data_IF_122145173810
#
_entry.id   IF_122145173810
#
_cell.length_a   1.000
_cell.length_b   1.000
_cell.length_c   1.000
_cell.angle_alpha   90.00
_cell.angle_beta   90.00
_cell.angle_gamma   90.00
#
_symmetry.space_group_name_H-M   'P 1'
#
loop_
_entity.id
_entity.type
_entity.pdbx_description
1 polymer ?
#
# COMPACT_ATOMS: atom_id res chain seq x y z
N UNK A 1 25.95 -10.84 -4.44
CA UNK A 1 24.80 -10.14 -4.09
C UNK A 1 25.41 -8.87 -4.70
N UNK A 2 26.32 -8.20 -5.08
CA UNK A 2 26.67 -6.61 -5.47
C UNK A 2 26.60 -6.62 -6.83
N UNK A 3 26.73 -7.72 -8.10
CA UNK A 3 26.62 -7.79 -9.00
C UNK A 3 25.17 -8.02 -9.77
N UNK A 4 24.23 -7.95 -9.12
CA UNK A 4 23.14 -8.08 -9.68
C UNK A 4 21.89 -6.57 -9.59
N UNK A 5 22.63 -5.65 -7.90
CA UNK A 5 21.94 -4.46 -8.04
C UNK A 5 22.61 -3.21 -8.86
N UNK A 6 23.83 -3.91 -9.95
CA UNK A 6 24.21 -2.77 -10.72
C UNK A 6 23.79 -3.03 -12.20
N UNK A 7 22.84 -4.14 -12.51
CA UNK A 7 22.22 -4.24 -13.68
C UNK A 7 20.97 -3.68 -14.27
N UNK A 8 20.13 -3.36 -12.47
CA UNK A 8 19.10 -2.46 -12.46
C UNK A 8 19.23 -1.13 -12.52
N UNK A 9 20.32 -0.71 -12.19
CA UNK A 9 20.17 1.01 -12.61
C UNK A 9 21.07 1.10 -13.90
N UNK A 10 21.44 0.14 -14.38
CA UNK A 10 22.02 0.52 -15.90
C UNK A 10 20.85 0.72 -17.09
N UNK A 11 19.69 -0.02 -16.79
CA UNK A 11 18.20 0.46 -17.50
C UNK A 11 17.46 1.20 -17.43
N UNK A 12 17.81 2.33 -16.32
CA UNK A 12 17.32 3.74 -16.34
C UNK A 12 17.65 4.66 -16.86
N UNK A 13 16.57 5.57 -17.63
CA UNK A 13 16.35 7.00 -18.64
C UNK A 13 16.80 8.04 -17.35
N UNK A 14 18.39 7.90 -17.14
CA UNK A 14 18.93 9.43 -16.53
C UNK A 14 19.79 10.29 -17.33
N UNK A 15 20.35 10.07 -18.37
CA UNK A 15 21.03 10.62 -19.03
C UNK A 15 20.38 11.81 -19.90
N UNK A 16 20.91 12.94 -20.63
CA UNK A 16 19.90 13.53 -21.52
C UNK A 16 19.85 12.84 -22.51
N UNK A 17 21.09 11.90 -23.09
CA UNK A 17 21.63 10.72 -24.08
C UNK A 17 20.50 9.87 -24.06
N UNK A 18 20.16 9.24 -23.26
CA UNK A 18 19.51 7.93 -23.22
C UNK A 18 17.83 8.18 -23.45
N UNK A 19 17.52 9.35 -22.60
CA UNK A 19 16.17 9.86 -23.08
C UNK A 19 16.04 9.94 -24.51
N UNK A 20 16.88 10.78 -24.95
CA UNK A 20 16.67 11.24 -26.12
C UNK A 20 16.43 10.34 -27.23
N UNK A 21 17.53 9.02 -26.64
CA UNK A 21 17.31 7.86 -28.27
C UNK A 21 15.76 7.22 -27.45
N UNK A 22 15.38 7.05 -26.16
CA UNK A 22 14.48 6.51 -25.74
C UNK A 22 12.86 7.49 -26.70
N UNK A 23 13.35 9.05 -26.69
CA UNK A 23 12.18 9.78 -27.38
C UNK A 23 11.96 9.72 -28.82
N UNK A 24 12.97 9.39 -29.80
CA UNK A 24 13.45 9.04 -31.21
C UNK A 24 12.84 7.42 -31.19
N UNK A 25 13.18 6.22 -30.22
CA UNK A 25 12.65 4.88 -31.03
C UNK A 25 11.36 5.08 -30.24
N UNK A 26 11.00 4.91 -29.23
CA UNK A 26 9.55 4.74 -28.13
C UNK A 26 8.77 5.70 -28.01
N UNK A 27 8.95 7.64 -28.43
CA UNK A 27 8.10 8.19 -28.09
C UNK A 27 6.62 8.29 -28.69
N UNK A 28 6.49 7.42 -29.49
CA UNK A 28 5.41 7.44 -29.76
C UNK A 28 4.61 5.62 -28.92
N UNK A 29 5.22 5.79 -28.42
CA UNK A 29 3.93 4.78 -27.25
C UNK A 29 3.86 5.61 -26.48
N UNK A 30 4.17 7.30 -25.83
CA UNK A 30 4.33 7.68 -24.92
C UNK A 30 2.04 8.24 -25.02
N UNK A 31 1.63 8.84 -24.45
CA UNK A 31 0.15 9.21 -24.51
C UNK A 31 0.41 10.76 -24.99
N UNK A 32 -0.21 11.36 -25.65
CA UNK A 32 -0.05 12.47 -26.82
C UNK A 32 0.54 13.76 -25.63
N UNK A 33 -0.18 13.82 -24.57
CA UNK A 33 0.16 15.15 -23.54
C UNK A 33 1.70 14.92 -22.71
N UNK A 34 1.98 14.07 -22.39
CA UNK A 34 3.01 13.30 -22.02
C UNK A 34 4.34 13.68 -22.86
N UNK A 35 4.19 12.86 -24.40
CA UNK A 35 4.77 13.02 -25.21
C UNK A 35 5.23 14.37 -25.58
N UNK A 36 4.13 15.52 -25.74
CA UNK A 36 4.41 17.13 -25.77
C UNK A 36 5.04 17.89 -24.54
N UNK A 37 4.66 17.23 -23.61
CA UNK A 37 5.30 18.24 -21.82
C UNK A 37 7.37 17.36 -22.24
N UNK A 38 7.10 16.23 -22.82
CA UNK A 38 8.31 15.77 -22.33
C UNK A 38 9.69 16.22 -23.80
N UNK A 39 8.81 16.57 -25.11
CA UNK A 39 9.30 17.16 -25.91
C UNK A 39 10.00 18.66 -25.59
N UNK A 40 8.96 19.46 -24.83
CA UNK A 40 9.40 20.72 -24.21
C UNK A 40 9.96 20.72 -23.31
N UNK A 41 10.38 20.06 -22.09
CA UNK A 41 11.46 19.32 -21.23
C UNK A 41 12.76 19.10 -21.28
N UNK A 42 13.00 18.70 -22.86
CA UNK A 42 14.24 18.06 -23.98
C UNK A 42 14.96 19.21 -24.06
N UNK A 43 13.74 20.25 -24.58
CA UNK A 43 14.70 21.43 -25.16
C UNK A 43 15.22 22.41 -24.43
N UNK A 44 14.39 22.39 -23.02
CA UNK A 44 14.14 23.30 -21.99
C UNK A 44 15.47 22.57 -21.25
N UNK A 45 16.08 21.38 -21.05
CA UNK A 45 17.31 20.77 -20.73
C UNK A 45 18.28 20.97 -21.45
N UNK A 46 18.71 21.02 -22.49
CA UNK A 46 19.16 21.26 -23.28
C UNK A 46 19.93 22.67 -24.02
N UNK A 47 18.74 23.68 -23.51
CA UNK A 47 19.40 25.09 -23.73
C UNK A 47 20.65 25.36 -23.26
N UNK A 48 21.07 26.85 -24.22
CA UNK A 48 22.05 27.05 -22.82
C UNK A 48 21.40 28.55 -22.63
N UNK A 49 20.34 28.93 -22.90
CA UNK A 49 19.98 30.18 -22.86
C UNK A 49 19.46 30.41 -21.26
N UNK A 50 18.85 28.72 -20.60
CA UNK A 50 18.37 28.59 -19.25
C UNK A 50 19.53 28.62 -18.28
N UNK A 51 18.54 28.79 -17.12
CA UNK A 51 19.82 28.57 -15.70
C UNK A 51 20.32 27.13 -15.68
N UNK A 52 21.73 27.23 -15.10
CA UNK A 52 21.54 25.21 -14.96
C UNK A 52 20.87 24.33 -14.05
N UNK A 53 20.08 25.56 -13.34
CA UNK A 53 19.01 24.63 -12.12
C UNK A 53 17.66 24.69 -13.18
N UNK A 54 17.10 25.30 -13.87
CA UNK A 54 15.87 25.18 -14.45
C UNK A 54 16.45 23.92 -15.42
N UNK A 55 17.80 23.93 -16.12
CA UNK A 55 18.48 22.59 -17.05
C UNK A 55 18.14 21.08 -16.15
N UNK A 56 18.53 21.61 -14.74
CA UNK A 56 18.44 20.35 -13.50
C UNK A 56 17.02 19.89 -13.59
N UNK A 57 16.23 20.46 -13.15
CA UNK A 57 14.87 19.99 -12.94
C UNK A 57 14.11 19.56 -14.19
N UNK A 58 14.48 20.54 -15.65
CA UNK A 58 13.81 19.58 -16.87
C UNK A 58 14.53 18.07 -16.52
N UNK A 59 15.57 17.85 -16.52
CA UNK A 59 15.93 16.59 -17.05
C UNK A 59 15.64 15.56 -15.43
N UNK A 60 15.72 15.93 -14.32
CA UNK A 60 15.04 14.97 -13.13
C UNK A 60 13.86 14.65 -13.55
N UNK A 61 12.67 15.43 -14.13
CA UNK A 61 11.35 15.04 -13.90
C UNK A 61 11.15 14.95 -15.24
N UNK A 62 12.20 14.66 -16.68
CA UNK A 62 12.27 13.46 -17.77
C UNK A 62 12.39 12.67 -17.47
N UNK A 63 13.44 12.38 -16.48
CA UNK A 63 14.18 10.95 -15.80
C UNK A 63 12.81 10.32 -15.08
N UNK A 64 12.15 11.01 -14.45
CA UNK A 64 10.85 10.11 -13.43
C UNK A 64 9.74 10.02 -14.21
N UNK A 65 9.25 10.47 -15.63
CA UNK A 65 8.34 10.33 -16.14
C UNK A 65 8.86 9.16 -17.54
N UNK A 66 9.91 9.47 -17.61
CA UNK A 66 10.58 8.52 -18.95
C UNK A 66 10.45 7.00 -18.08
N UNK A 67 10.84 7.39 -17.22
CA UNK A 67 10.70 5.54 -16.50
C UNK A 67 9.70 5.03 -16.17
N UNK A 68 8.55 5.23 -15.85
CA UNK A 68 7.01 5.00 -16.16
C UNK A 68 6.65 4.77 -17.27
N UNK A 69 6.20 3.39 -17.29
CA UNK A 69 5.42 2.55 -18.49
C UNK A 69 3.97 3.13 -18.10
N UNK A 70 3.59 3.71 -19.16
CA UNK A 70 2.35 4.27 -19.71
C UNK A 70 1.37 3.04 -19.77
N UNK A 71 0.89 2.60 -19.44
CA UNK A 71 -0.03 1.11 -19.80
C UNK A 71 -1.50 1.55 -20.46
N UNK A 72 -2.15 0.78 -21.45
CA UNK A 72 -3.33 0.92 -21.02
C UNK A 72 -4.32 0.74 -20.35
N UNK A 73 -5.60 1.56 -20.51
CA UNK A 73 -6.71 0.54 -19.32
C UNK A 73 -7.26 -0.36 -19.85
N UNK A 74 -6.47 -1.23 -19.69
CA UNK A 74 -7.02 -2.86 -20.13
C UNK A 74 -6.63 -3.47 -19.45
N UNK A 75 -7.72 -4.70 -18.36
CA UNK A 75 -7.03 -5.41 -17.20
C UNK A 75 -7.34 -6.83 -18.26
N UNK A 76 -6.38 -7.61 -17.78
CA UNK A 76 -6.89 -9.21 -18.07
C UNK A 76 -8.35 -9.41 -16.78
N UNK A 77 -8.29 -10.65 -17.38
CA UNK A 77 -9.96 -11.39 -16.20
C UNK A 77 -9.05 -12.25 -15.17
N UNK A 78 -9.00 -12.04 -14.33
CA UNK A 78 -8.44 -12.71 -12.69
C UNK A 78 -9.27 -14.31 -12.23
N UNK A 79 -8.73 -15.08 -12.17
CA UNK A 79 -9.76 -16.41 -11.80
C UNK A 79 -10.06 -15.84 -10.46
N UNK A 80 -11.78 -16.08 -10.51
CA UNK A 80 -12.41 -15.61 -9.00
C UNK A 80 -11.82 -16.52 -8.02
N UNK A 81 -11.48 -18.39 -8.40
CA UNK A 81 -11.51 -19.42 -7.26
C UNK A 81 -9.87 -18.99 -6.60
N UNK A 82 -8.64 -18.49 -7.97
CA UNK A 82 -7.32 -17.76 -7.42
C UNK A 82 -7.58 -16.93 -6.35
N UNK A 83 -8.23 -15.81 -6.51
CA UNK A 83 -8.76 -14.61 -5.68
C UNK A 83 -9.32 -15.01 -4.32
N UNK A 84 -10.49 -16.09 -4.22
CA UNK A 84 -10.97 -16.68 -3.13
C UNK A 84 -9.73 -17.44 -2.05
N UNK A 85 -9.12 -18.34 -2.56
CA UNK A 85 -7.79 -18.77 -2.20
C UNK A 85 -6.82 -17.75 -1.70
N UNK A 86 -6.78 -16.73 -1.92
CA UNK A 86 -5.69 -15.55 -1.35
C UNK A 86 -6.44 -15.35 -0.81
N UNK A 87 -7.22 -14.59 -0.82
CA UNK A 87 -7.97 -13.67 0.33
C UNK A 87 -8.50 -15.27 1.87
N UNK A 88 -8.67 -16.37 1.25
CA UNK A 88 -8.87 -17.54 2.67
C UNK A 88 -7.32 -17.64 3.30
N UNK A 89 -6.16 -17.30 2.96
CA UNK A 89 -4.77 -17.21 3.30
C UNK A 89 -4.43 -16.19 4.12
N UNK A 90 -4.97 -15.32 3.74
CA UNK A 90 -4.82 -14.06 4.11
C UNK A 90 -5.77 -13.74 5.61
N UNK A 91 -7.03 -14.28 5.88
CA UNK A 91 -7.64 -13.67 6.30
C UNK A 91 -8.77 -14.47 7.35
N UNK A 92 -8.59 -14.80 7.77
CA UNK A 92 -10.18 -15.47 8.50
C UNK A 92 -11.17 -15.73 8.60
N UNK A 93 -12.38 -16.23 8.51
CA UNK A 93 -13.74 -15.60 8.32
C UNK A 93 -13.65 -14.47 7.25
N UNK A 94 -15.03 -13.59 7.42
CA UNK A 94 -14.93 -12.51 7.18
C UNK A 94 -15.92 -12.49 5.32
N UNK A 95 -16.75 -13.39 5.28
CA UNK A 95 -17.27 -13.96 4.16
C UNK A 95 -17.37 -13.19 3.37
N UNK A 96 -18.35 -11.82 3.96
CA UNK A 96 -19.41 -10.41 3.19
C UNK A 96 -18.19 -9.87 2.83
N UNK A 97 -17.18 -9.32 3.48
CA UNK A 97 -15.74 -8.80 3.34
C UNK A 97 -15.07 -9.56 1.84
N UNK A 98 -14.95 -10.61 2.33
CA UNK A 98 -14.27 -11.78 0.92
C UNK A 98 -15.61 -11.78 -0.31
N UNK A 99 -16.50 -11.87 -0.31
CA UNK A 99 -17.53 -11.65 -1.20
C UNK A 99 -17.42 -10.17 -1.97
N UNK A 100 -17.84 -9.04 -1.16
CA UNK A 100 -17.67 -7.94 -1.92
C UNK A 100 -16.36 -7.72 -2.61
N UNK A 101 -14.96 -8.06 -2.34
CA UNK A 101 -13.98 -7.87 -3.05
C UNK A 101 -13.66 -8.94 -4.31
N UNK A 102 -14.63 -10.30 -4.30
CA UNK A 102 -14.59 -11.06 -5.65
C UNK A 102 -15.88 -10.86 -6.05
N UNK A 103 -16.76 -9.97 -5.82
CA UNK A 103 -17.74 -9.18 -6.83
C UNK A 103 -17.15 -8.10 -7.63
N UNK A 104 -16.35 -7.25 -6.71
CA UNK A 104 -15.51 -6.20 -7.79
C UNK A 104 -14.58 -7.32 -8.91
N UNK A 105 -13.64 -8.16 -8.29
CA UNK A 105 -13.01 -8.72 -9.51
C UNK A 105 -13.98 -9.23 -10.96
N UNK A 106 -14.89 -10.25 -10.07
CA UNK A 106 -15.74 -10.27 -11.48
C UNK A 106 -16.46 -8.96 -12.19
N UNK A 107 -16.51 -7.44 -11.69
CA UNK A 107 -17.00 -6.55 -12.43
C UNK A 107 -15.60 -5.99 -13.23
N UNK A 108 -14.34 -6.07 -12.75
CA UNK A 108 -13.44 -5.86 -14.05
C UNK A 108 -13.19 -7.01 -14.74
N UNK A 109 -13.55 -8.19 -14.41
CA UNK A 109 -13.59 -9.38 -15.60
C UNK A 109 -14.65 -9.27 -16.76
N UNK A 110 -15.44 -8.49 -16.24
CA UNK A 110 -16.35 -8.51 -17.38
C UNK A 110 -16.54 -7.23 -18.24
N UNK A 111 -15.56 -6.11 -17.40
CA UNK A 111 -15.53 -4.65 -18.21
C UNK A 111 -14.30 -4.35 -18.92
N UNK A 112 -13.05 -5.51 -18.34
CA UNK A 112 -11.53 -5.08 -18.71
C UNK A 112 -11.17 -3.64 -17.95
N UNK A 113 -11.96 -3.31 -17.24
CA UNK A 113 -11.69 -1.76 -17.04
C UNK A 113 -11.82 -1.72 -14.84
N UNK A 114 -11.24 -0.67 -14.48
CA UNK A 114 -11.01 -0.79 -13.28
C UNK A 114 -12.30 -0.23 -12.75
N UNK A 115 -13.64 -0.69 -11.41
CA UNK A 115 -14.47 -0.08 -11.21
C UNK A 115 -14.59 1.80 -10.98
N UNK A 116 -15.46 2.66 -11.48
CA UNK A 116 -15.19 3.70 -10.52
C UNK A 116 -15.16 4.13 -9.11
N UNK A 117 -15.67 3.38 -8.38
CA UNK A 117 -15.04 3.70 -7.16
C UNK A 117 -14.11 2.60 -6.96
N UNK A 118 -13.21 3.58 -5.87
CA UNK A 118 -12.14 2.26 -4.57
C UNK A 118 -13.11 1.88 -3.32
N UNK A 119 -12.25 1.51 -3.07
CA UNK A 119 -12.79 0.89 -1.48
C UNK A 119 -12.25 1.42 -0.55
N UNK A 120 -13.13 1.49 0.39
CA UNK A 120 -12.76 2.40 1.35
C UNK A 120 -12.86 0.72 2.74
N UNK A 121 -11.83 0.67 3.64
CA UNK A 121 -11.93 -0.49 4.61
C UNK A 121 -12.09 0.25 5.92
N UNK A 122 -13.23 -0.05 6.17
CA UNK A 122 -13.75 0.93 7.59
C UNK A 122 -13.96 -0.11 8.85
N UNK A 123 -13.15 -0.13 10.09
CA UNK A 123 -13.46 -0.58 11.03
C UNK A 123 -12.31 -0.70 12.28
N UNK A 124 -12.40 -0.93 13.45
CA UNK A 124 -11.31 -1.15 14.67
C UNK A 124 -10.22 -1.31 13.97
N UNK A 125 -8.54 -0.89 15.00
CA UNK A 125 -7.45 -0.76 14.48
C UNK A 125 -7.45 -1.98 15.12
N UNK A 126 -6.24 -2.47 14.18
CA UNK A 126 -5.69 -3.90 14.17
C UNK A 126 -6.89 -5.04 13.65
N UNK A 127 -8.00 -5.01 12.92
CA UNK A 127 -8.58 -5.67 12.01
C UNK A 127 -8.13 -6.38 11.05
N UNK A 128 -7.35 -5.89 10.30
CA UNK A 128 -6.34 -6.40 9.60
C UNK A 128 -6.81 -5.95 8.03
N UNK A 129 -7.02 -4.26 7.86
CA UNK A 129 -7.63 -3.68 7.18
C UNK A 129 -6.43 -3.49 5.86
N UNK A 130 -4.95 -3.13 6.27
CA UNK A 130 -3.88 -3.47 5.50
C UNK A 130 -3.85 -4.47 4.75
N UNK A 131 -3.84 -5.85 5.49
CA UNK A 131 -3.52 -6.69 4.93
C UNK A 131 -4.48 -7.28 3.58
N UNK A 132 -5.67 -6.80 4.42
CA UNK A 132 -6.93 -7.21 3.36
C UNK A 132 -6.44 -5.81 2.08
N UNK A 133 -5.68 -4.91 1.80
CA UNK A 133 -6.04 -3.62 1.12
C UNK A 133 -4.11 -4.24 -0.20
N UNK A 134 -3.36 -5.32 0.72
CA UNK A 134 -2.17 -5.44 0.25
C UNK A 134 -3.00 -6.90 -0.71
N UNK A 135 -3.47 -8.04 0.08
CA UNK A 135 -4.20 -9.09 -1.01
C UNK A 135 -5.21 -8.94 -2.05
N UNK A 136 -5.40 -7.74 -1.94
CA UNK A 136 -6.09 -7.03 -3.20
C UNK A 136 -5.09 -6.47 -4.14
N UNK A 137 -4.11 -6.28 -4.11
CA UNK A 137 -3.42 -6.27 -5.05
C UNK A 137 -2.31 -6.81 -5.20
N UNK A 138 -2.32 -8.15 -4.59
CA UNK A 138 -1.93 -9.40 -5.49
C UNK A 138 -2.43 -10.22 -6.17
N UNK A 139 -4.00 -10.11 -5.74
CA UNK A 139 -4.95 -10.71 -6.95
C UNK A 139 -4.74 -10.03 -8.05
N UNK A 140 -5.05 -8.18 -8.14
CA UNK A 140 -5.05 -7.87 -9.34
C UNK A 140 -3.65 -7.88 -10.01
N UNK A 141 -2.54 -8.32 -9.51
CA UNK A 141 -0.88 -8.49 -9.63
C UNK A 141 -1.05 -7.39 -10.40
N UNK A 142 -1.34 -6.46 -9.65
CA UNK A 142 -0.55 -4.73 -9.88
C UNK A 142 0.29 -4.61 -9.20
N UNK A 143 1.31 -3.87 -9.64
CA UNK A 143 2.02 -2.68 -8.43
C UNK A 143 1.59 -1.88 -7.21
N UNK A 144 1.95 -1.87 -6.19
CA UNK A 144 1.41 -0.58 -5.19
C UNK A 144 2.50 -0.13 -4.57
N UNK A 145 1.69 0.91 -4.24
CA UNK A 145 2.01 2.17 -3.35
C UNK A 145 1.36 2.66 -2.16
N UNK A 146 2.02 2.85 -1.06
CA UNK A 146 1.66 3.18 0.38
C UNK A 146 1.37 4.93 0.49
N UNK A 147 0.34 5.43 0.78
CA UNK A 147 0.58 6.67 1.26
C UNK A 147 -0.62 6.72 2.88
N UNK A 148 0.44 7.00 4.14
CA UNK A 148 -0.08 7.05 5.16
C UNK A 148 -0.63 8.74 5.63
N UNK A 149 -1.76 8.89 5.62
CA UNK A 149 -2.27 10.43 5.83
C UNK A 149 -2.34 10.91 7.17
N UNK A 150 -1.68 10.27 8.03
CA UNK A 150 -1.00 10.42 9.15
C UNK A 150 -0.16 11.06 9.70
N UNK A 151 1.14 10.90 8.47
CA UNK A 151 1.91 11.81 8.33
C UNK A 151 2.25 13.03 6.93
N UNK A 152 0.89 13.15 6.59
CA UNK A 152 0.59 14.49 6.11
C UNK A 152 -0.13 15.47 6.49
N UNK A 153 0.84 16.70 7.02
CA UNK A 153 0.82 17.73 6.91
C UNK A 153 -0.11 19.34 6.55
N UNK A 154 0.66 18.80 4.98
CA UNK A 154 0.58 19.97 3.78
C UNK A 154 -0.07 19.30 2.63
N UNK A 155 -1.15 19.99 2.06
CA UNK A 155 -1.37 19.71 0.72
C UNK A 155 0.06 19.45 -0.29
N UNK A 156 0.95 20.36 -0.52
CA UNK A 156 1.97 20.65 -1.04
C UNK A 156 3.08 18.74 -0.90
N UNK A 157 3.06 18.41 0.22
CA UNK A 157 3.77 17.21 0.13
C UNK A 157 3.07 16.39 -0.90
N UNK A 158 1.91 16.34 -0.86
CA UNK A 158 0.89 15.10 -1.90
C UNK A 158 1.02 15.84 -3.02
N UNK A 159 1.05 17.40 -3.54
CA UNK A 159 1.57 17.62 -4.85
C UNK A 159 2.55 17.82 -5.39
N UNK A 160 3.65 18.07 -4.84
CA UNK A 160 4.82 18.88 -5.22
C UNK A 160 4.91 20.32 -5.36
N UNK A 161 6.62 20.77 -5.35
CA UNK A 161 6.78 22.42 -5.31
C UNK A 161 7.02 22.63 -6.48
N UNK A 162 6.51 23.96 -6.32
CA UNK A 162 7.22 24.64 -7.80
C UNK A 162 8.81 24.83 -8.34
N UNK A 163 8.74 24.77 -9.60
CA UNK A 163 10.27 24.53 -10.20
C UNK A 163 11.19 26.32 -9.93
N UNK A 164 10.31 26.92 -9.39
CA UNK A 164 11.10 28.49 -9.13
C UNK A 164 12.15 28.43 -7.90
N UNK A 165 11.69 27.43 -6.89
CA UNK A 165 12.29 26.75 -5.78
C UNK A 165 13.52 25.89 -6.05
N UNK A 166 14.57 26.16 -5.85
CA UNK A 166 16.10 25.68 -6.13
C UNK A 166 15.97 24.17 -5.43
N UNK A 167 15.16 24.48 -4.59
CA UNK A 167 15.25 22.71 -3.56
C UNK A 167 13.40 21.81 -4.05
N UNK A 168 13.24 22.04 -5.43
CA UNK A 168 11.49 22.01 -5.74
C UNK A 168 11.78 20.45 -6.06
N UNK A 169 10.88 19.63 -5.60
CA UNK A 169 10.67 18.42 -5.75
C UNK A 169 9.29 17.93 -6.22
N UNK A 170 9.05 16.48 -7.24
CA UNK A 170 7.68 15.70 -6.71
C UNK A 170 7.27 15.68 -5.15
N UNK A 171 6.11 15.94 -5.03
CA UNK A 171 5.06 15.26 -4.34
C UNK A 171 4.81 13.85 -4.32
N UNK A 172 4.20 13.11 -3.39
CA UNK A 172 4.57 11.78 -2.71
C UNK A 172 3.56 11.37 -4.15
N UNK A 173 2.28 11.64 -4.40
CA UNK A 173 2.14 10.95 -5.29
C UNK A 173 2.40 10.57 -6.66
N UNK A 174 3.35 11.16 -7.14
CA UNK A 174 4.39 11.02 -8.51
C UNK A 174 5.24 10.32 -7.70
N UNK A 175 6.08 10.48 -6.72
CA UNK A 175 6.69 9.46 -6.64
C UNK A 175 6.59 8.03 -6.33
N UNK A 176 5.03 7.91 -5.72
CA UNK A 176 4.32 6.51 -5.99
C UNK A 176 4.71 5.75 -7.37
N UNK A 177 4.00 6.67 -8.56
CA UNK A 177 4.17 6.38 -9.35
C UNK A 177 5.15 5.74 -10.14
N UNK A 178 6.57 6.46 -10.11
CA UNK A 178 7.98 6.19 -9.99
C UNK A 178 8.50 5.05 -9.32
N UNK A 179 7.88 5.04 -8.28
CA UNK A 179 8.48 3.64 -7.53
C UNK A 179 7.12 2.57 -7.59
N UNK A 180 6.08 2.55 -8.56
CA UNK A 180 5.79 1.57 -9.00
C UNK A 180 6.32 1.24 -10.43
N UNK A 181 6.93 2.07 -11.34
CA UNK A 181 7.39 2.17 -12.12
C UNK A 181 6.11 1.64 -13.82
N UNK A 182 5.14 1.96 -13.69
CA UNK A 182 4.18 1.91 -14.04
C UNK A 182 2.82 2.98 -13.90
N UNK A 183 2.47 3.08 -14.90
CA UNK A 183 0.89 3.74 -14.74
C UNK A 183 -0.62 2.86 -14.30
N UNK A 184 -0.04 1.53 -14.35
CA UNK A 184 -1.39 0.88 -13.63
C UNK A 184 -0.99 0.13 -12.04
N UNK A 185 -1.65 1.02 -11.64
CA UNK A 185 -1.51 0.56 -10.03
C UNK A 185 -1.97 0.39 -8.88
N UNK A 186 -1.75 -0.28 -7.87
CA UNK A 186 -3.02 0.47 -6.78
C UNK A 186 -2.21 1.04 -5.96
N UNK A 187 -2.98 2.21 -5.78
CA UNK A 187 -3.10 2.75 -4.68
C UNK A 187 -3.14 2.95 -3.23
N UNK A 188 -2.44 3.04 -2.11
CA UNK A 188 -3.20 2.42 -0.78
C UNK A 188 -3.10 3.35 -0.16
N UNK A 189 -4.21 3.86 0.59
CA UNK A 189 -3.93 5.23 1.43
C UNK A 189 -4.67 4.75 2.82
N UNK A 190 -3.14 4.46 3.60
CA UNK A 190 -4.07 4.12 4.54
C UNK A 190 -4.46 5.45 6.11
N UNK A 191 -5.08 5.20 7.07
CA UNK A 191 -5.46 6.08 8.02
C UNK A 191 -6.15 7.58 7.72
N UNK A 192 -7.24 7.53 6.37
CA UNK A 192 -7.71 8.24 5.64
C UNK A 192 -8.54 9.16 6.74
N UNK A 193 -8.63 8.68 7.88
CA UNK A 193 -9.24 9.65 8.61
C UNK A 193 -8.33 10.38 9.59
N UNK A 194 -7.24 10.15 9.40
CA UNK A 194 -6.40 11.40 10.53
C UNK A 194 -5.77 12.04 9.78
N UNK A 195 -5.93 12.34 8.31
CA UNK A 195 -5.48 13.66 7.69
C UNK A 195 -5.50 15.17 8.37
N UNK A 196 -4.89 15.35 8.68
CA UNK A 196 -4.57 16.43 9.36
C UNK A 196 -6.00 17.61 8.93
N UNK A 197 -7.03 18.28 9.65
CA UNK A 197 -7.92 19.31 9.13
C UNK A 197 -6.61 20.53 9.33
N UNK A 198 -5.98 21.14 8.45
CA UNK A 198 -4.65 21.81 8.17
C UNK A 198 -5.30 23.60 8.55
N UNK A 199 -4.49 23.92 9.65
CA UNK A 199 -5.06 25.17 10.04
C UNK A 199 -4.17 26.11 9.26
N UNK A 200 -4.70 26.43 7.96
CA UNK A 200 -3.89 27.19 6.90
C UNK A 200 -3.98 27.07 5.76
N UNK A 201 -3.74 25.87 5.20
CA UNK A 201 -3.57 25.52 3.49
C UNK A 201 -4.68 24.49 3.13
N UNK A 202 -5.34 24.37 4.20
CA UNK A 202 -7.02 23.43 3.21
C UNK A 202 -6.52 21.76 3.69
N UNK A 203 -7.47 20.87 3.53
CA UNK A 203 -7.25 19.39 3.71
C UNK A 203 -6.39 18.80 3.04
N UNK A 204 -5.39 17.98 3.34
CA UNK A 204 -4.80 17.29 2.32
C UNK A 204 -5.36 16.50 2.20
N UNK A 205 -6.50 15.60 2.63
CA UNK A 205 -7.21 15.01 1.76
C UNK A 205 -7.90 15.23 0.62
N UNK A 206 -8.55 16.70 0.54
CA UNK A 206 -9.03 17.16 -0.65
C UNK A 206 -8.09 17.30 -2.01
N UNK A 207 -7.16 17.22 -1.77
CA UNK A 207 -5.75 16.71 -2.97
C UNK A 207 -6.26 15.68 -3.69
N UNK A 208 -6.24 14.32 -3.02
CA UNK A 208 -6.56 13.07 -3.54
C UNK A 208 -7.93 12.92 -4.02
N UNK A 209 -9.04 14.22 -4.11
CA UNK A 209 -10.41 13.66 -4.71
C UNK A 209 -9.97 13.72 -6.29
N UNK A 210 -9.16 14.53 -7.47
CA UNK A 210 -8.66 14.57 -8.34
C UNK A 210 -7.88 13.08 -8.58
N UNK A 211 -7.17 12.88 -7.87
CA UNK A 211 -6.77 11.27 -8.28
C UNK A 211 -8.02 10.27 -8.37
N UNK A 212 -9.05 10.72 -7.55
CA UNK A 212 -10.25 9.24 -7.01
C UNK A 212 -11.26 9.58 -8.19
N UNK A 213 -11.33 10.99 -8.89
CA UNK A 213 -12.08 11.39 -9.92
C UNK A 213 -11.80 10.65 -11.12
N UNK A 214 -10.56 10.20 -11.38
CA UNK A 214 -9.83 9.95 -12.61
C UNK A 214 -9.77 10.59 -13.97
N UNK A 215 -9.46 11.99 -13.68
CA UNK A 215 -9.92 12.85 -14.36
C UNK A 215 -8.18 13.56 -15.00
N UNK A 216 -7.42 12.86 -13.94
CA UNK A 216 -6.05 13.06 -14.11
C UNK A 216 -5.27 13.70 -12.62
N UNK A 217 -4.57 13.73 -12.66
CA UNK A 217 -3.59 14.50 -11.92
C UNK A 217 -2.00 15.14 -12.11
N UNK A 218 -2.13 16.14 -11.69
CA UNK A 218 -0.99 17.20 -11.92
C UNK A 218 -0.20 17.66 -10.56
N UNK A 219 1.25 17.21 -10.73
CA UNK A 219 1.89 17.24 -9.91
C UNK A 219 2.44 18.85 -9.99
N UNK A 220 2.86 19.81 -8.99
CA UNK A 220 3.19 21.10 -9.31
C UNK A 220 4.96 21.19 -9.64
N UNK A 221 5.91 20.21 -9.53
CA UNK A 221 6.92 20.23 -10.20
C UNK A 221 6.72 19.56 -11.66
N UNK A 222 6.00 18.57 -11.43
CA UNK A 222 5.86 17.66 -13.00
C UNK A 222 5.73 18.70 -14.56
N UNK A 223 4.49 19.81 -13.59
CA UNK A 223 3.75 20.29 -14.37
C UNK A 223 3.10 19.81 -15.73
N UNK A 224 2.58 18.51 -15.35
CA UNK A 224 2.21 17.92 -16.56
C UNK A 224 0.58 16.91 -16.24
N UNK A 225 -0.33 16.91 -16.75
CA UNK A 225 -1.96 16.26 -16.88
C UNK A 225 -1.24 14.69 -16.66
N UNK A 226 -1.04 13.93 -15.88
CA UNK A 226 -1.20 11.98 -15.87
C UNK A 226 -2.36 11.60 -15.55
N UNK A 227 -2.29 10.53 -16.46
CA UNK A 227 -4.00 10.07 -17.00
C UNK A 227 -3.21 9.03 -15.21
N UNK A 228 -5.10 9.05 -14.54
CA UNK A 228 -5.20 8.20 -13.61
C UNK A 228 -6.09 7.42 -13.18
N UNK A 229 -6.82 6.31 -14.46
CA UNK A 229 -7.42 5.75 -15.42
C UNK A 229 -7.14 4.51 -14.77
N UNK A 230 -5.63 4.35 -14.54
CA UNK A 230 -5.05 2.79 -14.52
C UNK A 230 -5.19 2.40 -12.76
N UNK A 231 -5.35 3.70 -12.20
CA UNK A 231 -4.87 3.69 -10.83
C UNK A 231 -6.50 3.04 -10.10
N UNK A 232 -6.11 2.16 -8.80
CA UNK A 232 -7.28 1.38 -8.59
C UNK A 232 -7.15 2.17 -6.70
N UNK A 233 -7.69 3.27 -5.75
CA UNK A 233 -7.49 3.38 -4.78
C UNK A 233 -7.97 2.43 -3.87
N UNK A 234 -7.37 1.93 -2.70
CA UNK A 234 -7.90 1.32 -1.86
C UNK A 234 -7.28 2.27 -0.57
N UNK A 235 -8.58 2.67 0.55
CA UNK A 235 -7.89 3.34 1.40
C UNK A 235 -8.40 2.41 2.62
N UNK A 236 -8.01 2.95 3.94
CA UNK A 236 -8.36 2.24 5.45
C UNK A 236 -8.54 3.42 6.30
N UNK A 237 -9.55 3.25 7.29
CA UNK A 237 -10.07 4.14 7.97
C UNK A 237 -10.17 3.59 9.63
N UNK A 238 -10.61 4.37 10.54
CA UNK A 238 -11.02 3.97 11.52
C UNK A 238 -12.50 3.92 11.88
N UNK A 239 -12.62 5.68 11.43
CA UNK A 239 -13.71 6.12 11.95
C UNK A 239 -14.08 6.77 10.72
N UNK A 240 -15.66 6.97 10.33
CA UNK A 240 -16.29 7.12 9.29
C UNK A 240 -16.28 8.99 9.27
N UNK A 241 -16.55 9.47 10.67
CA UNK A 241 -17.21 10.70 11.02
C UNK A 241 -16.11 11.67 10.35
N UNK A 242 -14.88 11.33 10.46
CA UNK A 242 -13.31 12.68 10.36
C UNK A 242 -12.91 12.31 8.51
N UNK A 243 -14.10 11.74 7.93
CA UNK A 243 -13.86 11.81 6.56
C UNK A 243 -15.27 12.64 5.89
N UNK A 244 -14.28 13.68 5.10
CA UNK A 244 -14.96 14.74 4.84
C UNK A 244 -16.21 13.59 3.29
N UNK A 245 -17.70 13.64 2.98
CA UNK A 245 -18.66 13.31 2.61
C UNK A 245 -17.80 13.25 1.00
N UNK A 246 -17.61 13.99 0.34
CA UNK A 246 -16.64 14.63 -1.00
C UNK A 246 -16.21 13.04 -1.48
N UNK A 247 -15.13 12.75 -0.36
CA UNK A 247 -14.18 11.69 -0.14
C UNK A 247 -14.72 10.70 0.03
N UNK A 248 -15.70 10.37 0.90
CA UNK A 248 -16.83 8.73 1.14
C UNK A 248 -17.28 8.62 -0.11
N UNK A 249 -18.04 9.83 -0.75
CA UNK A 249 -18.24 9.31 -2.07
C UNK A 249 -18.15 8.83 -3.19
N UNK A 250 -16.85 8.57 -2.79
CA UNK A 250 -16.18 8.36 -4.20
C UNK A 250 -15.38 6.91 -4.14
N UNK A 251 -16.01 6.52 -3.03
CA UNK A 251 -15.69 4.67 -2.24
C UNK A 251 -16.78 4.01 -2.53
N UNK A 252 -16.51 2.71 -2.27
CA UNK A 252 -17.19 1.76 -1.85
C UNK A 252 -16.74 1.43 -0.94
N UNK A 253 -17.75 1.73 0.12
CA UNK A 253 -17.48 1.17 1.45
C UNK A 253 -18.04 0.21 2.16
N UNK A 254 -16.64 -0.53 2.59
CA UNK A 254 -16.63 -2.15 3.54
C UNK A 254 -16.27 -1.82 4.74
N UNK A 255 -17.53 -1.97 5.73
CA UNK A 255 -17.43 -2.24 7.04
C UNK A 255 -16.71 -3.57 7.82
N UNK A 256 -15.69 -3.51 8.39
CA UNK A 256 -14.54 -4.46 8.61
C UNK A 256 -15.10 -4.67 10.41
N UNK A 257 -16.08 -5.40 10.74
CA UNK A 257 -15.87 -5.61 12.01
C UNK A 257 -15.02 -6.33 12.74
N UNK A 258 -15.20 -6.44 14.27
CA UNK A 258 -14.44 -6.69 14.47
C UNK A 258 -14.09 -8.15 15.16
N UNK A 259 -13.45 -9.10 15.40
CA UNK A 259 -13.53 -10.27 16.00
C UNK A 259 -13.82 -10.63 17.12
N UNK A 260 -15.21 -11.61 17.27
CA UNK A 260 -15.44 -12.28 18.28
C UNK A 260 -13.80 -12.93 19.39
N UNK A 261 -14.56 -12.93 20.65
CA UNK A 261 -13.61 -14.02 21.29
C UNK A 261 -13.33 -15.17 20.80
N UNK A 262 -13.53 -15.80 20.17
CA UNK A 262 -13.95 -17.24 19.90
C UNK A 262 -12.62 -17.13 18.51
N UNK A 263 -13.65 -15.98 17.76
CA UNK A 263 -12.19 -16.00 16.19
C UNK A 263 -11.07 -15.57 16.79
N UNK A 264 -10.65 -14.60 17.96
CA UNK A 264 -9.83 -14.11 18.24
C UNK A 264 -8.74 -15.52 18.71
N UNK A 265 -9.67 -16.44 19.36
CA UNK A 265 -8.95 -17.62 19.12
C UNK A 265 -8.46 -18.25 18.51
N UNK A 266 -9.04 -18.98 17.41
CA UNK A 266 -8.85 -19.55 16.60
C UNK A 266 -7.50 -18.79 15.02
N UNK A 267 -7.91 -17.31 15.14
CA UNK A 267 -6.55 -16.30 14.88
C UNK A 267 -5.41 -16.95 15.30
N UNK A 268 -5.37 -16.45 16.63
CA UNK A 268 -4.43 -16.99 17.36
C UNK A 268 -3.65 -17.69 16.95
N UNK A 269 -4.19 -19.18 17.36
CA UNK A 269 -3.93 -20.51 17.19
C UNK A 269 -3.51 -21.01 15.64
N UNK A 270 -4.31 -20.63 15.13
CA UNK A 270 -4.22 -21.29 13.51
C UNK A 270 -3.11 -20.31 12.73
N UNK A 271 -3.09 -18.88 12.63
CA UNK A 271 -2.63 -17.90 12.33
C UNK A 271 -0.99 -17.31 12.73
N UNK A 272 -1.95 -16.61 13.86
CA UNK A 272 -0.81 -15.90 14.31
C UNK A 272 0.46 -16.67 14.82
N UNK A 273 0.26 -17.23 15.40
CA UNK A 273 1.45 -18.12 16.20
C UNK A 273 2.15 -18.93 15.36
N UNK A 274 1.36 -19.67 14.85
CA UNK A 274 2.12 -20.41 13.31
C UNK A 274 3.02 -19.74 12.32
N UNK A 275 2.41 -18.56 11.68
CA UNK A 275 3.25 -17.77 11.33
C UNK A 275 4.40 -17.35 12.02
N UNK A 276 4.63 -16.91 13.23
CA UNK A 276 5.83 -15.94 13.99
C UNK A 276 6.64 -17.91 14.73
N UNK A 277 6.17 -18.49 14.97
CA UNK A 277 6.86 -19.61 14.63
C UNK A 277 7.70 -19.81 13.63
N UNK A 278 7.40 -20.01 12.24
CA UNK A 278 7.72 -20.12 11.02
C UNK A 278 9.16 -18.89 11.09
N UNK A 279 8.42 -17.74 11.48
CA UNK A 279 9.45 -16.62 11.29
C UNK A 279 10.97 -16.41 12.02
N UNK A 280 10.52 -17.40 13.15
CA UNK A 280 11.68 -17.64 14.30
C UNK A 280 12.36 -18.84 13.91
N UNK A 281 12.38 -19.46 12.87
CA UNK A 281 12.42 -20.80 12.66
C UNK A 281 12.16 -22.17 13.85
N UNK A 282 11.28 -21.76 14.80
CA UNK A 282 11.03 -22.85 15.52
C UNK A 282 9.87 -23.63 14.99
N UNK A 283 10.13 -25.11 15.21
CA UNK A 283 8.90 -26.20 14.96
C UNK A 283 7.46 -26.11 15.91
N UNK A 284 6.43 -26.42 14.82
CA UNK A 284 4.87 -26.43 16.29
C UNK A 284 5.61 -27.42 17.11
N UNK A 285 5.76 -28.05 17.07
CA UNK A 285 5.90 -29.49 17.92
C UNK A 285 6.95 -28.45 19.53
N UNK A 286 7.86 -27.88 19.43
CA UNK A 286 8.59 -26.83 19.86
C UNK A 286 8.12 -25.98 20.68
N UNK A 287 6.97 -25.30 20.36
CA UNK A 287 6.03 -24.46 20.85
C UNK A 287 4.77 -24.55 20.56
N UNK A 288 3.80 -24.87 21.86
CA UNK A 288 2.52 -25.09 21.76
C UNK A 288 1.86 -24.25 22.94
N UNK A 289 0.61 -24.01 22.38
CA UNK A 289 0.06 -23.21 23.99
C UNK A 289 -1.29 -24.56 23.75
N UNK A 290 -1.62 -24.55 25.59
CA UNK A 290 -2.86 -25.37 25.35
C UNK A 290 -4.31 -24.31 25.41
N UNK A 291 -5.20 -25.05 25.86
CA UNK A 291 -6.49 -24.36 25.81
C UNK A 291 -6.34 -23.07 26.48
N UNK A 292 -5.97 -23.64 27.89
CA UNK A 292 -6.31 -22.81 29.08
C UNK A 292 -5.52 -21.34 29.16
N UNK A 293 -4.38 -21.91 28.14
CA UNK A 293 -3.21 -20.97 27.84
C UNK A 293 -3.65 -20.04 26.73
N UNK A 294 -5.05 -20.31 25.73
CA UNK A 294 -5.06 -19.77 24.93
C UNK A 294 -6.73 -19.21 25.68
N UNK A 295 -7.52 -19.32 26.23
CA UNK A 295 -8.22 -18.51 27.17
C UNK A 295 -7.75 -17.85 28.05
N UNK A 296 -6.63 -17.86 28.70
CA UNK A 296 -5.98 -16.78 29.68
C UNK A 296 -5.59 -15.41 28.28
N UNK A 297 -5.00 -16.28 27.60
CA UNK A 297 -4.23 -14.86 26.46
C UNK A 297 -5.84 -14.04 25.61
N UNK A 298 -6.77 -14.53 26.04
CA UNK A 298 -8.11 -14.09 25.07
C UNK A 298 -8.52 -13.05 26.51
N UNK A 299 -8.89 -14.05 27.71
CA UNK A 299 -8.94 -12.89 28.95
C UNK A 299 -8.24 -11.94 28.82
N UNK A 300 -7.01 -11.21 28.49
CA UNK A 300 -5.72 -10.57 29.09
C UNK A 300 -5.97 -9.23 28.03
N UNK A 301 -6.22 -9.57 26.62
CA UNK A 301 -6.14 -8.46 25.68
C UNK A 301 -8.57 -8.67 25.15
N UNK A 302 -9.37 -8.71 26.33
CA UNK A 302 -10.66 -8.65 25.99
C UNK A 302 -11.04 -7.52 25.64
N UNK A 303 -10.19 -6.79 25.88
CA UNK A 303 -10.53 -4.98 25.90
C UNK A 303 -9.44 -4.41 24.82
N UNK A 304 -9.19 -4.99 23.88
CA UNK A 304 -8.46 -4.61 22.67
C UNK A 304 -9.69 -4.77 21.31
N UNK A 305 -9.07 -4.28 20.64
CA UNK A 305 -9.69 -4.31 19.00
C UNK A 305 -9.11 -5.28 18.51
N UNK A 306 -9.22 -5.50 17.42
CA UNK A 306 -8.22 -6.22 16.41
C UNK A 306 -7.86 -7.16 17.34
N UNK A 307 -6.40 -7.67 16.31
CA UNK A 307 -5.14 -9.23 16.86
C UNK A 307 -4.11 -8.64 16.71
N UNK A 308 -4.06 -7.25 17.11
CA UNK A 308 -2.41 -6.43 16.96
C UNK A 308 -1.83 -6.96 17.98
N UNK A 309 -2.40 -6.78 19.31
CA UNK A 309 -2.04 -7.46 20.81
C UNK A 309 -1.97 -8.72 21.09
N UNK A 310 -2.90 -9.40 20.23
CA UNK A 310 -2.32 -11.38 19.75
C UNK A 310 -1.54 -11.58 19.22
N UNK A 311 -0.83 -10.65 18.22
CA UNK A 311 0.58 -10.82 17.27
C UNK A 311 1.46 -10.87 18.13
N UNK A 312 1.37 -9.59 19.01
CA UNK A 312 2.40 -9.21 19.79
C UNK A 312 2.35 -10.21 21.19
N UNK A 313 1.37 -11.02 21.67
CA UNK A 313 1.57 -11.86 22.39
C UNK A 313 2.23 -13.26 21.80
N UNK A 314 1.82 -13.47 20.81
CA UNK A 314 2.14 -14.72 20.14
C UNK A 314 3.45 -14.57 20.02
N UNK A 315 4.51 -13.41 19.53
CA UNK A 315 5.84 -12.78 19.63
C UNK A 315 6.60 -13.15 20.50
N UNK A 316 6.16 -12.48 21.48
CA UNK A 316 6.61 -12.94 23.18
C UNK A 316 6.47 -14.52 23.75
N UNK A 317 5.70 -15.28 23.53
CA UNK A 317 6.05 -16.44 23.27
C UNK A 317 6.54 -17.26 23.18
N UNK A 318 6.53 -17.31 21.08
CA UNK A 318 7.35 -17.85 20.25
C UNK A 318 9.08 -16.98 21.21
N UNK A 319 9.39 -15.99 21.32
CA UNK A 319 10.36 -15.65 21.65
C UNK A 319 11.39 -16.36 22.98
N UNK A 320 10.13 -16.34 23.95
CA UNK A 320 10.23 -17.17 25.29
C UNK A 320 10.91 -18.54 25.44
N UNK A 321 9.89 -19.38 23.94
CA UNK A 321 10.65 -20.59 23.92
C UNK A 321 11.61 -20.92 23.16
N UNK A 322 11.93 -20.24 22.70
CA UNK A 322 13.22 -19.74 21.72
C UNK A 322 14.14 -19.62 22.85
N UNK A 323 14.15 -19.04 23.93
CA UNK A 323 15.31 -18.82 24.56
C UNK A 323 15.15 -19.86 25.38
N UNK A 324 14.27 -20.77 26.11
CA UNK A 324 14.45 -22.00 26.67
C UNK A 324 14.86 -22.89 26.18
N UNK A 325 14.89 -23.06 24.70
CA UNK A 325 15.16 -24.43 24.30
C UNK A 325 16.84 -23.85 23.62
N UNK A 326 17.32 -22.92 23.65
CA UNK A 326 19.07 -22.21 22.89
C UNK A 326 19.30 -22.27 24.44
N UNK A 327 19.05 -21.45 25.36
CA UNK A 327 19.66 -21.79 27.00
C UNK A 327 19.65 -22.59 27.55
N UNK A 328 18.47 -23.11 28.16
CA UNK A 328 17.62 -23.98 28.92
C UNK A 328 18.10 -25.04 28.21
N UNK A 329 18.63 -25.68 27.27
CA UNK A 329 18.39 -27.10 26.50
C UNK A 329 17.03 -27.79 26.33
N UNK A 330 16.07 -27.41 26.84
CA UNK A 330 14.82 -28.16 26.53
C UNK A 330 14.20 -28.60 24.97
N UNK A 331 13.48 -29.52 25.73
CA UNK A 331 13.37 -29.82 23.84
C UNK A 331 11.77 -29.64 23.37
N UNK A 332 10.74 -28.66 24.31
CA UNK A 332 9.80 -28.58 23.89
C UNK A 332 9.54 -27.63 24.89
N UNK A 333 8.52 -26.37 24.61
CA UNK A 333 7.97 -25.92 25.57
C UNK A 333 6.78 -25.17 25.71
N UNK A 334 5.42 -25.89 26.62
CA UNK A 334 4.13 -26.06 26.71
C UNK A 334 4.07 -24.71 27.54
N UNK A 335 3.09 -24.01 27.00
CA UNK A 335 1.80 -22.58 27.61
C UNK A 335 1.01 -23.15 28.13
N UNK A 336 0.82 -23.65 29.58
CA UNK A 336 -0.65 -23.46 29.95
C UNK A 336 -0.94 -22.00 30.40
N UNK A 337 -2.14 -22.76 31.47
CA UNK A 337 -2.19 -21.26 31.81
C UNK A 337 -2.06 -20.44 32.40
N UNK A 338 -1.42 -20.70 33.59
CA UNK A 338 0.16 -20.55 34.64
C UNK A 338 1.24 -19.81 34.31
N UNK A 339 1.43 -20.38 33.04
CA UNK A 339 2.74 -20.37 32.12
C UNK A 339 2.57 -18.62 31.43
N UNK A 340 1.20 -19.06 30.71
CA UNK A 340 0.96 -17.77 29.87
C UNK A 340 0.76 -16.44 31.00
N UNK A 341 -0.02 -16.53 32.26
CA UNK A 341 -0.20 -15.13 32.86
C UNK A 341 1.22 -14.77 33.61
N UNK A 342 1.86 -15.84 33.74
CA UNK A 342 3.28 -15.55 34.38
C UNK A 342 4.55 -14.77 32.91
N UNK A 343 3.99 -14.97 31.99
CA UNK A 343 4.58 -14.45 30.65
C UNK A 343 4.41 -13.25 30.41
N UNK A 344 2.86 -12.99 30.09
CA UNK A 344 2.25 -11.79 29.68
C UNK A 344 1.21 -10.92 30.35
N UNK A 345 1.29 -10.37 31.64
CA UNK A 345 0.93 -10.16 32.86
C UNK A 345 1.96 -9.06 33.68
#
# INVERSE_FOLDING_TARGET
DEEMEEDGDSMKLTSLQSITDFMNCAGRTLPDNIRLWARRNLAVARSHEVSPEERRHAQRALSIMMNIQWKSNYFESIDPDEARRILDEELYGMERVKQRIIETIIQINRTHTLPAYGILLIGPAGTGKSQIAYAIARILKLPWTTLDMSSINDPEQLTGSSRVYANAKPGIIMEAFAAAGESNLVFIINELDKAASGKGNGNPADVLLTLLDNLGFTDNYIECNVPTVGVYPIATANEKDQISAPIMSRFAVIDIPDYTPAEKKIIFSRFALPKILKRMSLRQDECTVTDEGLDVIIELYSNTSGIRDLEQAAEHIAANALYQIEVNHVKEVVFDGEAVRALLS
#
